data_IF_799767654827
#
_entry.id   IF_799767654827
#
_cell.length_a   1.000
_cell.length_b   1.000
_cell.length_c   1.000
_cell.angle_alpha   90.00
_cell.angle_beta   90.00
_cell.angle_gamma   90.00
#
_symmetry.space_group_name_H-M   'P 1'
#
loop_
_entity.id
_entity.type
_entity.pdbx_description
1 polymer ?
#
# COMPACT_ATOMS: atom_id res chain seq x y z
N UNK A 1 -7.63 21.29 0.07
CA UNK A 1 -7.27 20.24 0.58
C UNK A 1 -5.52 20.11 0.81
N UNK A 2 -5.60 19.75 2.25
CA UNK A 2 -4.37 19.79 2.83
C UNK A 2 -3.99 18.21 2.92
N UNK A 3 -2.85 17.77 1.94
CA UNK A 3 -2.54 16.57 2.04
C UNK A 3 -1.41 16.11 2.81
N UNK A 4 -1.31 14.91 3.54
CA UNK A 4 -0.21 14.92 4.61
C UNK A 4 0.33 13.39 3.69
N UNK A 5 1.62 13.47 4.12
CA UNK A 5 2.24 11.82 3.54
C UNK A 5 3.36 11.41 4.30
N UNK A 6 3.81 10.64 4.70
CA UNK A 6 4.87 10.12 5.48
C UNK A 6 5.41 8.24 4.46
N UNK A 7 6.48 7.93 4.92
CA UNK A 7 6.84 7.12 4.63
C UNK A 7 7.42 6.43 5.80
N UNK A 8 7.31 4.79 6.20
CA UNK A 8 8.28 4.88 7.01
C UNK A 8 8.82 2.94 6.09
N UNK A 9 10.26 2.43 6.48
CA UNK A 9 11.12 1.39 5.78
C UNK A 9 11.97 1.00 7.32
N UNK A 10 11.58 -0.85 7.21
CA UNK A 10 12.55 -1.22 7.83
C UNK A 10 13.43 -2.46 6.65
N UNK A 11 13.99 -3.19 7.45
CA UNK A 11 14.91 -4.23 7.27
C UNK A 11 14.61 -5.61 8.54
N UNK A 12 14.24 -5.48 9.13
CA UNK A 12 13.64 -6.35 10.27
C UNK A 12 13.37 -7.62 9.53
N UNK A 13 14.02 -8.60 10.30
CA UNK A 13 14.16 -10.02 9.85
C UNK A 13 12.72 -10.63 9.95
N UNK A 14 11.91 -10.30 10.95
CA UNK A 14 10.82 -11.36 11.06
C UNK A 14 9.66 -10.16 10.24
N UNK A 15 8.49 -10.92 9.45
CA UNK A 15 8.03 -10.52 8.55
C UNK A 15 6.94 -8.90 9.64
N UNK A 16 6.14 -9.88 10.64
CA UNK A 16 5.09 -9.07 11.49
C UNK A 16 5.91 -7.88 11.76
N UNK A 17 7.77 -7.92 12.78
CA UNK A 17 7.65 -6.82 13.12
C UNK A 17 8.53 -6.13 12.28
N UNK A 18 8.40 -6.10 11.38
CA UNK A 18 8.83 -5.30 9.92
C UNK A 18 7.81 -4.43 9.25
N UNK A 19 6.21 -5.72 9.30
CA UNK A 19 4.95 -4.75 8.95
C UNK A 19 5.16 -3.35 10.38
N UNK A 20 5.16 -3.87 11.37
CA UNK A 20 4.87 -2.90 12.58
C UNK A 20 6.09 -1.85 12.85
N UNK A 21 7.28 -2.29 12.67
CA UNK A 21 7.97 -1.16 12.73
C UNK A 21 7.89 0.02 11.47
N UNK A 22 7.95 -0.02 10.09
CA UNK A 22 7.46 0.21 8.95
C UNK A 22 6.57 1.20 9.43
N UNK A 23 5.22 0.66 9.82
CA UNK A 23 4.01 1.28 10.09
C UNK A 23 4.12 2.33 11.55
N UNK A 24 4.87 2.07 12.31
CA UNK A 24 4.89 2.69 13.31
C UNK A 24 5.64 4.77 13.05
N UNK A 25 6.84 4.00 11.91
CA UNK A 25 7.77 4.73 11.91
C UNK A 25 6.57 5.91 10.79
N UNK A 26 6.04 5.68 9.36
CA UNK A 26 5.46 6.35 9.21
C UNK A 26 4.41 6.84 9.88
N UNK A 27 3.77 6.15 11.05
CA UNK A 27 2.77 6.96 11.73
C UNK A 27 3.37 8.14 12.39
N UNK A 28 4.49 7.49 13.06
CA UNK A 28 5.39 8.79 14.08
C UNK A 28 5.60 10.25 12.77
N UNK A 29 5.99 10.14 11.65
CA UNK A 29 5.88 10.73 10.73
C UNK A 29 5.08 11.86 10.32
N UNK A 30 3.48 11.07 10.21
CA UNK A 30 2.52 11.99 9.87
C UNK A 30 1.86 12.55 10.69
N UNK A 31 2.38 12.54 12.38
CA UNK A 31 2.28 13.63 13.17
C UNK A 31 1.05 13.26 14.08
N UNK A 32 0.09 14.12 14.35
CA UNK A 32 -1.52 13.65 14.67
C UNK A 32 -2.35 14.14 13.56
N UNK A 33 -2.12 13.69 12.47
CA UNK A 33 -2.94 13.81 11.52
C UNK A 33 -3.32 11.70 11.06
N UNK A 34 -5.01 11.56 11.01
CA UNK A 34 -4.96 10.13 11.14
C UNK A 34 -4.84 9.80 9.44
N UNK A 35 -4.21 8.69 9.27
CA UNK A 35 -4.13 7.93 8.12
C UNK A 35 -5.20 7.62 7.28
N UNK A 36 -5.45 7.88 6.15
CA UNK A 36 -6.81 7.76 5.41
C UNK A 36 -6.30 6.45 4.57
N UNK A 37 -5.42 6.46 3.88
CA UNK A 37 -5.09 5.29 3.08
C UNK A 37 -3.67 4.72 3.39
N UNK A 38 -3.06 3.53 3.07
CA UNK A 38 -1.93 3.32 3.39
C UNK A 38 -1.40 2.69 1.80
N UNK A 39 -0.59 2.55 1.47
CA UNK A 39 0.59 1.79 0.57
C UNK A 39 1.55 0.64 1.45
N UNK A 40 1.57 -0.39 1.12
CA UNK A 40 2.55 -1.57 1.43
C UNK A 40 3.37 -2.58 0.63
N UNK A 41 4.22 -2.07 0.48
CA UNK A 41 5.68 -2.44 -0.61
C UNK A 41 6.36 -3.72 0.23
N UNK A 42 6.54 -4.83 0.38
CA UNK A 42 7.37 -5.95 1.20
C UNK A 42 8.09 -6.69 -0.14
N UNK A 43 9.43 -6.62 0.48
CA UNK A 43 10.48 -7.63 -0.43
C UNK A 43 9.46 -8.86 -0.10
N UNK A 44 9.86 -9.89 -1.46
CA UNK A 44 8.76 -11.20 -1.78
C UNK A 44 9.87 -12.29 -0.63
N UNK A 45 10.84 -12.32 -0.14
CA UNK A 45 11.38 -12.89 1.25
C UNK A 45 10.07 -12.85 2.39
N UNK A 46 9.30 -12.11 2.42
CA UNK A 46 8.71 -11.72 3.63
C UNK A 46 7.25 -12.68 3.71
N UNK A 47 6.82 -13.24 4.23
CA UNK A 47 5.59 -13.46 4.28
C UNK A 47 4.44 -12.43 4.38
N UNK A 48 3.06 -12.13 3.47
CA UNK A 48 3.00 -11.31 3.43
C UNK A 48 1.72 -11.05 4.50
N UNK A 49 1.50 -11.83 5.05
CA UNK A 49 0.23 -12.37 6.04
C UNK A 49 0.98 -11.96 7.26
N UNK A 50 2.31 -12.05 7.28
CA UNK A 50 2.95 -11.63 8.79
C UNK A 50 2.73 -9.80 8.13
N UNK A 51 3.46 -9.63 7.67
CA UNK A 51 3.44 -7.88 7.26
C UNK A 51 2.28 -7.45 7.58
N UNK A 52 1.22 -7.79 6.85
CA UNK A 52 0.13 -7.23 6.84
C UNK A 52 -0.21 -7.39 8.43
N UNK A 53 -0.16 -8.34 8.96
CA UNK A 53 -0.45 -8.38 10.54
C UNK A 53 0.35 -7.45 11.33
N UNK A 54 1.85 -7.18 10.99
CA UNK A 54 2.62 -6.01 11.81
C UNK A 54 1.64 -4.38 11.66
N UNK A 55 1.09 -4.95 10.14
CA UNK A 55 0.92 -2.91 9.93
C UNK A 55 -0.49 -3.01 10.24
N UNK A 56 -1.17 -4.34 9.97
CA UNK A 56 -3.08 -3.79 10.33
C UNK A 56 -2.76 -3.60 11.85
N UNK A 57 -2.01 -3.91 12.76
CA UNK A 57 -1.95 -3.84 14.32
C UNK A 57 -1.80 -2.22 14.71
N UNK A 58 -1.59 -1.89 13.90
CA UNK A 58 -1.20 -0.28 14.13
C UNK A 58 -2.58 0.65 13.32
N UNK A 59 -2.68 0.40 12.29
CA UNK A 59 -3.53 1.07 10.82
C UNK A 59 -5.04 0.53 11.47
N UNK A 60 -5.32 -0.30 11.82
CA UNK A 60 -6.66 -0.95 11.92
C UNK A 60 -7.06 -0.96 10.57
N UNK A 61 -8.42 -0.92 10.32
CA UNK A 61 -9.30 -0.70 9.02
C UNK A 61 -9.03 0.29 8.02
N UNK A 62 -7.83 1.43 8.22
CA UNK A 62 -7.44 2.13 7.57
C UNK A 62 -6.79 1.40 5.96
N UNK A 63 -7.67 2.00 4.87
CA UNK A 63 -7.75 1.29 3.45
C UNK A 63 -6.36 1.00 3.37
N UNK A 64 -6.09 0.33 2.63
CA UNK A 64 -4.39 -0.41 2.21
C UNK A 64 -4.55 -0.90 0.66
N UNK A 65 -3.49 -0.92 0.16
CA UNK A 65 -3.00 -1.45 -1.32
C UNK A 65 -1.65 -2.12 -1.23
N UNK A 66 -1.02 -3.08 -1.78
CA UNK A 66 0.17 -3.07 -1.87
C UNK A 66 0.25 -4.51 -2.77
N UNK A 67 2.22 -4.71 -2.69
CA UNK A 67 2.26 -5.29 -3.71
C UNK A 67 3.65 -5.65 -3.14
N UNK A 68 4.17 -6.97 -3.73
CA UNK A 68 5.48 -7.81 -3.32
C UNK A 68 6.22 -7.42 -4.34
N UNK A 69 8.07 -6.81 -3.99
CA UNK A 69 8.84 -6.53 -4.84
C UNK A 69 9.87 -7.28 -4.29
N UNK A 70 11.19 -7.20 -5.70
CA UNK A 70 12.40 -7.95 -5.20
C UNK A 70 13.18 -7.03 -4.26
N UNK A 71 12.91 -5.31 -4.19
CA UNK A 71 13.62 -4.42 -2.95
C UNK A 71 12.18 -3.63 -3.06
N UNK A 72 12.22 -2.64 -1.51
CA UNK A 72 11.60 -1.06 -1.71
C UNK A 72 12.85 -0.18 -2.33
N UNK A 73 12.42 0.84 -2.42
CA UNK A 73 12.50 1.97 -3.06
C UNK A 73 12.35 3.15 -1.71
N UNK A 74 12.90 3.85 -1.79
CA UNK A 74 12.67 5.49 -1.25
C UNK A 74 13.74 6.29 -1.78
N UNK A 75 13.71 7.89 -1.05
CA UNK A 75 14.08 8.85 -1.46
C UNK A 75 15.81 8.28 -1.20
N UNK A 76 16.02 7.49 0.20
CA UNK A 76 17.16 7.30 0.33
C UNK A 76 17.92 6.16 0.01
N UNK A 77 17.02 5.52 -1.32
CA UNK A 77 17.43 4.45 -2.10
C UNK A 77 17.56 3.27 -2.38
N UNK A 78 17.50 2.14 -2.30
CA UNK A 78 17.15 0.68 -2.80
C UNK A 78 17.72 0.03 -1.47
N UNK A 79 16.70 -0.64 -1.16
CA UNK A 79 16.10 -1.15 0.35
C UNK A 79 15.99 -2.72 -0.22
N UNK A 80 16.85 -3.34 -0.27
CA UNK A 80 16.27 -5.15 -0.15
C UNK A 80 16.12 -5.80 0.99
N UNK A 81 15.65 -7.05 0.86
CA UNK A 81 14.61 -7.05 1.97
C UNK A 81 14.16 -6.07 3.00
N UNK A 82 13.21 -5.61 2.82
CA UNK A 82 12.75 -4.63 3.52
C UNK A 82 10.94 -4.97 2.97
N UNK A 83 10.39 -3.85 4.39
CA UNK A 83 9.00 -3.82 4.37
C UNK A 83 9.19 -1.86 4.19
N UNK A 84 8.15 -1.22 3.41
CA UNK A 84 8.08 0.19 3.03
C UNK A 84 6.50 0.66 3.25
N UNK A 85 5.90 1.31 4.30
CA UNK A 85 4.74 1.87 4.50
C UNK A 85 4.89 3.31 4.29
N UNK A 86 3.57 3.88 3.22
CA UNK A 86 3.48 4.86 2.47
C UNK A 86 2.32 5.02 3.40
N UNK A 87 2.00 6.30 4.16
CA UNK A 87 0.95 6.67 4.30
C UNK A 87 0.13 8.04 3.79
N UNK A 88 -1.22 8.53 3.56
CA UNK A 88 -1.76 9.65 3.24
C UNK A 88 -2.72 9.54 4.29
N UNK A 89 -2.94 11.12 4.65
CA UNK A 89 -3.45 11.51 5.29
C UNK A 89 -4.08 13.28 4.59
N UNK A 90 -5.61 13.38 4.90
CA UNK A 90 -6.44 14.64 4.12
C UNK A 90 -7.46 14.24 3.72
N UNK A 91 -8.26 15.22 2.91
CA UNK A 91 -9.93 15.03 3.06
C UNK A 91 -9.80 14.33 1.92
N UNK A 92 -9.95 13.17 1.09
CA UNK A 92 -10.34 12.25 0.54
C UNK A 92 -11.23 10.88 0.62
N UNK A 93 -11.85 10.43 -0.25
CA UNK A 93 -12.74 9.19 0.20
C UNK A 93 -11.17 8.54 -1.04
N UNK A 94 -11.20 7.25 -0.24
CA UNK A 94 -10.56 6.16 -1.09
C UNK A 94 -11.46 4.66 -1.21
N UNK A 95 -11.74 4.22 -2.11
CA UNK A 95 -11.90 2.88 -2.42
C UNK A 95 -10.80 1.83 -3.26
N UNK A 96 -10.91 0.57 -2.77
CA UNK A 96 -10.15 -0.53 -3.19
C UNK A 96 -10.60 -1.27 -3.94
N UNK A 97 -9.62 -1.65 -5.08
CA UNK A 97 -10.38 -2.91 -5.37
C UNK A 97 -9.10 -4.07 -6.34
N UNK A 98 -9.65 -5.22 -5.77
CA UNK A 98 -8.83 -6.21 -6.05
C UNK A 98 -9.15 -7.17 -7.14
N UNK A 99 -8.23 -7.21 -8.59
CA UNK A 99 -8.80 -8.57 -9.44
C UNK A 99 -8.06 -9.46 -9.60
N UNK A 100 -7.96 -10.35 -9.29
CA UNK A 100 -7.16 -11.57 -9.77
C UNK A 100 -6.83 -11.82 -11.18
N UNK A 101 -6.00 -12.43 -11.63
CA UNK A 101 -6.21 -12.98 -12.74
C UNK A 101 -5.54 -12.14 -14.33
N UNK A 102 -5.27 -11.26 -13.88
CA UNK A 102 -5.13 -10.08 -14.81
C UNK A 102 -3.94 -10.63 -16.07
N UNK A 103 -2.56 -11.44 -15.96
CA UNK A 103 -1.82 -12.36 -16.75
C UNK A 103 -2.40 -13.21 -17.47
N UNK A 104 -3.49 -13.84 -17.37
CA UNK A 104 -4.47 -14.83 -18.10
C UNK A 104 -5.76 -14.06 -18.96
N UNK A 105 -6.08 -12.85 -18.38
CA UNK A 105 -7.61 -12.18 -18.64
C UNK A 105 -7.37 -11.12 -18.85
N UNK A 106 -5.90 -10.60 -19.29
CA UNK A 106 -6.20 -9.20 -19.20
C UNK A 106 -7.34 -8.08 -19.80
N UNK A 107 -7.85 -8.22 -21.23
CA UNK A 107 -9.14 -7.72 -21.40
C UNK A 107 -10.28 -7.84 -20.31
N UNK A 108 -10.42 -8.43 -20.01
CA UNK A 108 -11.73 -9.05 -19.22
C UNK A 108 -11.69 -8.28 -17.62
N UNK A 109 -10.34 -8.18 -17.21
CA UNK A 109 -10.45 -7.43 -15.92
C UNK A 109 -10.07 -5.68 -16.12
N UNK A 110 -9.40 -5.65 -17.93
CA UNK A 110 -9.84 -3.99 -18.35
C UNK A 110 -11.22 -3.56 -18.03
N UNK A 111 -11.71 -4.54 -18.71
CA UNK A 111 -13.71 -3.97 -18.46
C UNK A 111 -14.30 -4.20 -17.08
N UNK A 112 -13.85 -5.04 -16.51
CA UNK A 112 -14.21 -4.67 -14.82
C UNK A 112 -13.63 -3.45 -14.38
N UNK A 113 -12.73 -2.88 -14.31
CA UNK A 113 -12.07 -1.51 -14.22
C UNK A 113 -12.75 -0.35 -14.60
N UNK A 114 -12.94 -0.86 -15.65
CA UNK A 114 -13.99 0.50 -16.45
C UNK A 114 -15.04 0.27 -16.55
N UNK A 115 -15.70 -0.44 -15.80
CA UNK A 115 -17.11 -0.60 -15.00
C UNK A 115 -17.56 -0.08 -13.68
N UNK A 116 -16.23 -0.68 -13.21
CA UNK A 116 -16.46 -0.10 -11.35
C UNK A 116 -15.90 1.16 -11.56
N UNK A 117 -15.13 1.88 -12.52
CA UNK A 117 -14.58 3.40 -12.38
C UNK A 117 -15.95 4.11 -12.98
N UNK A 118 -16.79 3.86 -14.04
CA UNK A 118 -17.38 4.38 -14.39
C UNK A 118 -18.80 4.43 -13.22
N UNK A 119 -19.20 3.59 -12.04
CA UNK A 119 -20.04 4.09 -11.16
C UNK A 119 -19.92 5.11 -10.35
N UNK A 120 -18.57 5.46 -10.26
CA UNK A 120 -17.79 6.78 -9.53
C UNK A 120 -17.67 8.11 -10.24
N UNK A 121 -18.62 8.62 -9.92
CA UNK A 121 -19.09 10.09 -10.82
C UNK A 121 -17.20 11.09 -10.58
N UNK A 122 -16.87 11.15 -8.98
CA UNK A 122 -16.76 12.04 -8.49
C UNK A 122 -15.00 11.58 -8.07
N UNK A 123 -14.52 10.54 -8.73
CA UNK A 123 -13.28 10.30 -8.82
C UNK A 123 -12.27 11.38 -9.95
N UNK A 124 -11.21 11.50 -9.14
CA UNK A 124 -10.07 12.36 -8.94
C UNK A 124 -9.03 11.87 -9.70
N UNK A 125 -8.93 10.51 -9.00
CA UNK A 125 -7.60 10.08 -9.11
C UNK A 125 -7.45 8.29 -8.88
N UNK A 126 -6.53 7.83 -9.73
CA UNK A 126 -6.63 6.01 -9.62
C UNK A 126 -5.30 5.79 -9.59
N UNK A 127 -5.14 5.20 -8.55
CA UNK A 127 -3.62 4.56 -8.50
C UNK A 127 -3.77 3.03 -8.90
N UNK A 128 -2.65 2.62 -9.82
CA UNK A 128 -3.01 1.35 -10.33
C UNK A 128 -1.73 0.45 -10.56
N UNK A 129 -1.69 -0.77 -9.55
CA UNK A 129 -1.01 -1.91 -9.58
C UNK A 129 -1.18 -2.59 -10.01
N UNK A 130 -0.19 -3.39 -11.43
CA UNK A 130 -0.03 -4.47 -12.02
C UNK A 130 0.79 -5.28 -12.27
N UNK A 131 0.62 -6.68 -12.32
CA UNK A 131 1.23 -7.84 -12.49
C UNK A 131 1.63 -7.44 -13.86
N UNK A 132 2.95 -7.58 -14.08
CA UNK A 132 3.48 -6.84 -15.65
C UNK A 132 4.13 -8.39 -16.58
N UNK A 133 3.45 -9.27 -15.65
CA UNK A 133 4.34 -10.79 -16.53
C UNK A 133 3.73 -12.20 -16.73
#
# INVERSE_FOLDING_TARGET
MTLFASVGSTQALDGREAGLQAAHQALNQLSANTPGFAVVIASHQYQPREVLSGVSSLLGDTPMIGFSSPAGLTHSGHHPHSVVVALLSGDFQVDTLWLPGYAQSGRETALKIEEYAAARTERQSVLFFADGF
#
